data_IF_491021832465
#
_entry.id   IF_491021832465
#
_cell.length_a   1.000
_cell.length_b   1.000
_cell.length_c   1.000
_cell.angle_alpha   90.00
_cell.angle_beta   90.00
_cell.angle_gamma   90.00
#
_symmetry.space_group_name_H-M   'P 1'
#
loop_
_entity.id
_entity.type
_entity.pdbx_description
1 polymer ?
#
# COMPACT_ATOMS: atom_id res chain seq x y z
N UNK A 1 10.63 6.11 -38.28
CA UNK A 1 10.61 7.60 -37.44
C UNK A 1 10.52 7.70 -36.25
N UNK A 2 11.04 7.48 -35.00
CA UNK A 2 11.43 6.88 -33.67
C UNK A 2 10.29 8.16 -33.19
N UNK A 3 8.95 8.09 -33.21
CA UNK A 3 7.99 9.13 -32.22
C UNK A 3 8.81 9.30 -30.66
N UNK A 4 9.69 10.12 -30.81
CA UNK A 4 10.29 10.47 -29.00
C UNK A 4 9.74 11.40 -28.47
N UNK A 5 8.10 10.82 -27.77
CA UNK A 5 7.24 11.45 -27.27
C UNK A 5 8.12 11.58 -25.75
N UNK A 6 8.46 12.55 -24.84
CA UNK A 6 9.02 13.48 -23.81
C UNK A 6 8.48 12.66 -22.83
N UNK A 7 8.39 11.29 -22.25
CA UNK A 7 7.68 10.89 -20.54
C UNK A 7 7.50 11.81 -19.76
N UNK A 8 6.10 11.96 -19.61
CA UNK A 8 5.72 12.97 -18.83
C UNK A 8 6.80 13.14 -17.13
N UNK A 9 7.12 13.85 -16.93
CA UNK A 9 7.88 14.10 -15.18
C UNK A 9 6.53 13.68 -14.38
N UNK A 10 7.38 13.01 -13.23
CA UNK A 10 6.68 12.84 -12.19
C UNK A 10 6.64 12.71 -11.02
N UNK A 11 6.31 14.00 -9.95
CA UNK A 11 6.83 13.63 -9.04
C UNK A 11 5.28 12.87 -8.01
N UNK A 12 6.14 12.02 -7.27
CA UNK A 12 5.85 11.63 -5.54
C UNK A 12 5.35 12.59 -4.30
N UNK A 13 4.71 13.13 -3.75
CA UNK A 13 4.30 14.04 -2.67
C UNK A 13 4.02 13.01 -1.37
N UNK A 14 4.70 12.83 -0.31
CA UNK A 14 5.08 11.75 0.92
C UNK A 14 5.23 12.40 2.48
N UNK A 15 4.55 11.56 2.79
CA UNK A 15 4.83 12.24 4.19
C UNK A 15 6.11 11.55 5.29
N UNK A 16 6.47 10.72 4.37
CA UNK A 16 7.38 9.47 4.77
C UNK A 16 6.98 7.97 5.56
N UNK A 17 5.47 8.06 5.60
CA UNK A 17 5.13 6.55 5.40
C UNK A 17 5.20 5.90 4.36
N UNK A 18 5.92 4.57 5.14
CA UNK A 18 6.24 3.76 4.00
C UNK A 18 4.92 3.03 3.66
N UNK A 19 3.90 2.65 4.00
CA UNK A 19 2.77 2.12 3.30
C UNK A 19 2.00 3.00 2.68
N UNK A 20 1.81 4.28 2.72
CA UNK A 20 1.52 5.58 2.03
C UNK A 20 2.34 5.34 0.64
N UNK A 21 3.86 6.22 0.87
CA UNK A 21 4.74 6.20 -0.26
C UNK A 21 4.69 4.75 -1.06
N UNK A 22 4.73 3.53 -0.42
CA UNK A 22 4.16 2.56 -1.77
C UNK A 22 3.61 2.76 -2.59
N UNK A 23 2.01 2.89 -1.93
CA UNK A 23 0.90 3.40 -2.77
C UNK A 23 1.27 4.16 -4.20
N UNK A 24 1.86 5.42 -4.05
CA UNK A 24 2.30 6.08 -5.10
C UNK A 24 3.33 6.00 -5.40
N UNK A 25 4.26 5.06 -5.52
CA UNK A 25 5.40 4.56 -6.19
C UNK A 25 4.82 3.09 -7.00
N UNK A 26 3.31 2.67 -6.36
CA UNK A 26 3.12 1.22 -7.20
C UNK A 26 2.38 1.96 -8.14
N UNK A 27 1.71 3.30 -8.34
CA UNK A 27 0.62 3.59 -9.23
C UNK A 27 1.94 3.94 -10.09
N UNK A 28 2.81 5.01 -9.81
CA UNK A 28 4.12 5.68 -10.97
C UNK A 28 4.79 4.31 -11.67
N UNK A 29 5.24 3.19 -10.64
CA UNK A 29 5.64 2.25 -11.60
C UNK A 29 4.81 1.46 -12.40
N UNK A 30 3.55 1.70 -12.46
CA UNK A 30 2.41 1.05 -13.58
C UNK A 30 2.45 1.75 -14.11
N UNK A 31 2.86 2.63 -14.25
CA UNK A 31 3.00 4.19 -15.13
C UNK A 31 3.72 3.98 -16.23
N UNK A 32 4.79 3.29 -15.97
CA UNK A 32 6.45 3.59 -16.29
C UNK A 32 7.17 4.40 -16.32
N UNK A 33 6.89 5.11 -15.20
CA UNK A 33 6.83 6.46 -14.66
C UNK A 33 7.90 6.49 -13.45
N UNK A 34 9.66 7.20 -13.70
CA UNK A 34 10.48 7.37 -12.59
C UNK A 34 9.81 8.58 -11.49
N UNK A 35 9.47 8.45 -10.45
CA UNK A 35 9.43 10.16 -10.19
C UNK A 35 10.30 10.37 -8.97
N UNK A 36 10.51 11.50 -9.16
CA UNK A 36 11.01 12.12 -8.03
C UNK A 36 10.33 12.25 -6.75
N UNK A 37 10.80 12.11 -5.43
CA UNK A 37 10.11 11.75 -4.54
C UNK A 37 10.61 13.31 -3.38
N UNK A 38 9.11 13.73 -3.23
CA UNK A 38 9.24 15.40 -2.69
C UNK A 38 8.76 14.24 -0.94
N UNK A 39 9.86 14.13 0.34
CA UNK A 39 8.97 14.13 1.33
C UNK A 39 9.16 15.29 2.31
N UNK A 40 8.09 15.78 2.60
CA UNK A 40 7.18 16.91 3.17
C UNK A 40 7.32 16.44 4.47
N UNK A 41 7.91 17.55 5.65
CA UNK A 41 7.10 17.84 7.01
C UNK A 41 6.48 19.10 7.36
N UNK A 42 5.57 19.14 7.65
CA UNK A 42 4.70 20.20 7.89
C UNK A 42 5.16 20.52 9.34
N UNK A 43 5.71 22.09 9.60
CA UNK A 43 6.27 22.30 10.82
C UNK A 43 4.75 23.02 11.92
N UNK A 44 5.13 22.93 12.80
CA UNK A 44 3.85 23.53 14.01
C UNK A 44 3.44 24.69 13.33
N UNK A 45 2.41 25.22 13.76
CA UNK A 45 1.10 24.65 13.75
C UNK A 45 0.65 23.84 12.73
N UNK A 46 1.28 23.75 11.72
CA UNK A 46 0.45 23.92 10.20
C UNK A 46 0.44 21.89 10.12
N UNK A 47 1.20 21.28 10.77
CA UNK A 47 1.17 20.15 10.97
C UNK A 47 -0.20 19.58 11.82
N UNK A 48 -0.76 20.21 12.87
CA UNK A 48 -1.97 20.04 13.41
C UNK A 48 -3.12 20.63 12.98
N UNK A 49 -3.32 21.47 12.08
CA UNK A 49 -4.17 22.28 11.41
C UNK A 49 -5.30 21.30 10.50
N UNK A 50 -6.41 21.17 10.40
CA UNK A 50 -7.15 20.39 9.47
C UNK A 50 -6.82 21.10 8.02
N UNK A 51 -6.75 20.32 7.14
CA UNK A 51 -6.10 20.69 5.55
C UNK A 51 -7.00 21.75 4.56
N UNK A 52 -8.47 21.94 5.07
CA UNK A 52 -9.64 23.18 5.21
C UNK A 52 -8.77 24.38 5.75
N UNK A 53 -8.02 24.51 6.95
CA UNK A 53 -7.39 25.80 7.26
C UNK A 53 -6.38 26.38 5.96
N UNK A 54 -5.27 25.24 6.35
CA UNK A 54 -4.28 25.48 5.43
C UNK A 54 -4.54 26.13 4.20
N UNK A 55 -5.14 25.23 3.51
CA UNK A 55 -5.36 25.88 1.93
C UNK A 55 -6.44 26.79 1.80
N UNK A 56 -7.67 26.94 2.26
CA UNK A 56 -8.23 28.25 2.15
C UNK A 56 -7.95 29.92 2.54
N UNK A 57 -6.61 30.06 3.39
CA UNK A 57 -6.55 31.13 3.66
C UNK A 57 -5.51 31.72 3.19
N UNK A 58 -3.67 31.31 2.67
CA UNK A 58 -3.26 31.89 2.43
C UNK A 58 -2.41 30.82 1.34
N UNK A 59 -1.38 31.48 0.83
CA UNK A 59 -0.36 30.23 0.32
C UNK A 59 0.74 29.75 1.26
N UNK A 60 0.33 29.59 2.38
CA UNK A 60 0.60 29.06 3.16
C UNK A 60 1.01 27.31 3.16
N UNK A 61 0.39 26.82 2.99
CA UNK A 61 1.13 25.07 2.84
C UNK A 61 2.68 25.08 2.43
N UNK A 62 3.45 25.75 1.40
CA UNK A 62 4.42 25.92 1.37
C UNK A 62 5.33 26.93 2.52
N UNK A 63 4.75 27.68 3.17
CA UNK A 63 5.11 28.86 4.16
C UNK A 63 5.93 27.78 5.13
N UNK A 64 4.87 26.66 4.92
CA UNK A 64 4.47 25.70 6.43
C UNK A 64 5.46 24.53 6.17
N UNK A 65 6.06 24.17 5.27
CA UNK A 65 7.53 23.63 4.79
C UNK A 65 8.80 23.98 5.24
N UNK A 66 9.48 22.99 5.96
CA UNK A 66 10.44 23.56 6.50
C UNK A 66 11.87 23.96 5.13
N UNK A 67 12.63 25.28 5.08
CA UNK A 67 13.36 25.65 4.13
C UNK A 67 13.59 24.90 3.13
N UNK A 68 14.81 23.81 3.88
CA UNK A 68 15.06 23.13 2.68
C UNK A 68 14.41 21.92 2.02
N UNK A 69 13.02 21.59 2.41
CA UNK A 69 12.31 21.27 1.70
C UNK A 69 11.24 21.99 0.78
N UNK A 70 11.25 23.17 1.19
CA UNK A 70 10.30 24.07 -0.11
C UNK A 70 11.64 24.73 -0.88
N UNK A 71 13.10 24.26 -0.97
CA UNK A 71 13.46 24.32 -1.96
C UNK A 71 13.57 23.54 -3.55
N UNK A 72 12.83 22.52 -2.84
CA UNK A 72 12.62 21.10 -3.85
C UNK A 72 11.18 21.25 -4.58
N UNK A 73 10.64 22.18 -4.08
CA UNK A 73 8.84 22.54 -4.28
C UNK A 73 9.06 23.76 -5.17
N UNK A 74 9.60 23.88 -5.93
CA UNK A 74 9.60 24.99 -7.30
C UNK A 74 9.64 25.02 -8.81
N UNK A 75 8.56 25.31 -9.30
CA UNK A 75 8.94 25.41 -10.64
C UNK A 75 10.12 25.01 -11.67
N UNK A 76 9.91 24.00 -12.68
CA UNK A 76 9.01 23.38 -13.28
C UNK A 76 8.24 22.60 -12.09
N UNK A 77 7.00 22.69 -12.18
CA UNK A 77 5.95 21.77 -11.90
C UNK A 77 6.15 20.48 -12.93
N UNK A 78 5.50 19.60 -12.41
CA UNK A 78 5.57 18.11 -12.89
C UNK A 78 4.27 18.00 -14.02
N UNK A 79 4.39 17.35 -14.89
CA UNK A 79 2.88 16.59 -15.67
C UNK A 79 2.21 15.96 -14.52
N UNK A 80 2.90 15.34 -13.96
CA UNK A 80 1.95 14.51 -13.08
C UNK A 80 2.37 14.45 -11.55
N UNK A 81 1.70 14.70 -10.33
CA UNK A 81 1.96 14.84 -8.66
C UNK A 81 1.05 13.88 -8.44
N UNK A 82 1.66 12.44 -7.83
CA UNK A 82 0.97 11.63 -6.61
C UNK A 82 0.77 12.12 -5.63
N UNK A 83 -0.02 11.97 -5.14
CA UNK A 83 -0.07 12.67 -3.08
C UNK A 83 -0.58 11.35 -3.06
N UNK A 84 -0.34 11.16 -1.57
CA UNK A 84 -1.12 10.30 -0.23
C UNK A 84 -0.99 10.99 1.25
N UNK A 85 -2.03 10.36 1.85
CA UNK A 85 -2.43 11.65 3.02
C UNK A 85 -2.25 12.36 3.51
N UNK A 86 -3.26 12.86 4.48
CA UNK A 86 -3.86 13.98 4.77
C UNK A 86 -2.39 15.13 5.02
N UNK A 87 -1.28 14.95 5.36
CA UNK A 87 -0.35 16.33 5.46
C UNK A 87 0.12 16.31 3.83
N UNK A 88 -0.04 15.87 2.74
CA UNK A 88 0.17 15.97 1.34
C UNK A 88 -0.89 17.48 0.77
N UNK A 89 -1.78 16.74 1.51
CA UNK A 89 -3.47 17.89 0.55
C UNK A 89 -2.70 19.14 0.41
N UNK A 90 -2.82 20.28 1.44
CA UNK A 90 -2.63 21.43 1.61
C UNK A 90 -1.26 21.95 0.16
N UNK A 91 -0.38 20.96 0.19
CA UNK A 91 0.45 21.39 -0.64
C UNK A 91 0.36 20.62 -2.24
N UNK A 92 0.22 19.70 -2.64
CA UNK A 92 -0.62 18.95 -3.60
C UNK A 92 -1.94 20.81 -3.99
N UNK A 93 -2.68 20.76 -3.60
CA UNK A 93 -3.64 21.91 -3.92
C UNK A 93 -2.97 22.61 -4.25
N UNK A 94 -1.74 23.46 -3.37
CA UNK A 94 -1.34 24.78 -3.75
C UNK A 94 -0.14 24.58 -5.14
N UNK A 95 0.89 23.64 -5.27
CA UNK A 95 1.08 23.34 -6.85
C UNK A 95 0.09 23.16 -7.75
N UNK A 96 -1.04 22.63 -7.62
CA UNK A 96 -1.84 22.77 -9.01
C UNK A 96 -2.29 24.40 -9.21
N UNK A 97 -2.50 24.93 -8.12
CA UNK A 97 -2.86 26.59 -7.98
C UNK A 97 -1.56 27.09 -8.68
N UNK A 98 -0.74 26.85 -8.73
CA UNK A 98 0.13 27.82 -8.93
C UNK A 98 0.83 27.46 -10.85
N UNK A 99 0.34 26.31 -10.59
CA UNK A 99 0.71 25.50 -11.93
C UNK A 99 -0.02 26.05 -13.44
N UNK A 100 -1.17 26.19 -12.72
CA UNK A 100 -2.59 27.20 -13.40
C UNK A 100 -1.86 28.66 -13.27
N UNK A 101 -1.64 29.16 -12.61
CA UNK A 101 -1.10 30.83 -12.65
C UNK A 101 -0.08 30.52 -13.14
N UNK A 102 0.88 29.66 -13.82
CA UNK A 102 1.91 30.42 -14.46
C UNK A 102 1.90 29.72 -15.36
N UNK A 103 0.44 29.68 -16.29
CA UNK A 103 0.42 29.22 -17.67
C UNK A 103 1.00 27.88 -17.96
N UNK A 104 1.72 27.54 -16.94
CA UNK A 104 2.84 26.21 -17.61
C UNK A 104 1.48 25.12 -17.83
N UNK A 105 1.69 24.33 -18.28
CA UNK A 105 0.91 22.92 -18.66
C UNK A 105 0.25 22.46 -17.31
N UNK A 106 -1.26 22.60 -16.75
CA UNK A 106 -1.36 22.53 -15.50
C UNK A 106 -1.18 20.83 -15.17
N UNK A 107 -0.45 21.11 -13.97
CA UNK A 107 0.00 19.97 -13.28
C UNK A 107 -1.54 18.71 -12.84
N UNK A 108 -0.94 17.74 -13.74
CA UNK A 108 -2.53 16.36 -13.42
C UNK A 108 -2.01 16.31 -11.57
N UNK A 109 -2.57 16.17 -10.73
CA UNK A 109 -2.83 15.97 -9.18
C UNK A 109 -4.14 14.91 -9.16
N UNK A 110 -3.26 13.55 -8.37
CA UNK A 110 -4.15 12.04 -8.20
C UNK A 110 -3.58 12.17 -6.81
N UNK A 111 -4.84 12.18 -5.89
CA UNK A 111 -4.24 12.07 -4.40
C UNK A 111 -4.95 10.52 -3.84
N UNK A 112 -4.70 9.94 -3.70
CA UNK A 112 -4.79 8.95 -2.95
C UNK A 112 -5.39 8.86 -1.55
N UNK A 113 -6.26 8.12 -1.26
CA UNK A 113 -6.80 8.02 -0.05
C UNK A 113 -7.90 9.42 -0.03
N UNK A 114 -9.19 9.25 0.96
CA UNK A 114 -9.74 10.20 1.44
C UNK A 114 -8.85 11.35 1.80
N UNK A 115 -8.80 12.23 1.54
CA UNK A 115 -8.15 13.89 1.36
C UNK A 115 -8.76 14.54 2.85
N UNK A 116 -10.22 14.11 3.07
CA UNK A 116 -10.67 15.31 3.94
C UNK A 116 -11.00 16.40 3.42
N UNK A 117 -10.50 16.83 2.30
CA UNK A 117 -11.22 17.61 1.56
C UNK A 117 -11.79 17.85 0.25
N UNK A 118 -11.93 19.23 -0.21
CA UNK A 118 -13.44 18.90 -1.60
C UNK A 118 -12.46 18.29 -2.67
N UNK A 119 -13.26 17.07 -3.39
CA UNK A 119 -12.58 16.40 -4.16
C UNK A 119 -12.40 16.94 -5.40
N UNK A 120 -13.20 18.58 -6.03
CA UNK A 120 -12.71 18.84 -7.45
C UNK A 120 -11.54 19.95 -7.03
N UNK A 121 -10.92 19.81 -5.89
CA UNK A 121 -9.30 20.54 -5.67
C UNK A 121 -8.46 19.63 -6.29
N UNK A 122 -8.52 18.59 -6.74
CA UNK A 122 -7.83 17.45 -7.37
C UNK A 122 -8.52 17.11 -8.91
N UNK A 123 -7.41 16.67 -9.74
CA UNK A 123 -7.87 16.20 -10.62
C UNK A 123 -8.69 14.68 -10.65
N UNK A 124 -8.30 13.89 -9.70
CA UNK A 124 -8.22 12.44 -9.60
C UNK A 124 -8.04 12.46 -7.96
N UNK A 125 -9.41 11.68 -7.22
CA UNK A 125 -9.24 11.51 -6.05
C UNK A 125 -9.34 9.44 -5.72
N UNK A 126 -8.54 9.19 -5.64
CA UNK A 126 -8.44 7.64 -5.54
C UNK A 126 -8.62 7.12 -4.06
N UNK A 127 -9.75 5.59 -4.13
CA UNK A 127 -10.14 5.76 -2.27
C UNK A 127 -10.63 4.91 -2.06
N UNK A 128 -10.86 3.59 -1.46
CA UNK A 128 -10.79 3.00 -1.23
C UNK A 128 -12.45 2.37 -1.21
N UNK A 129 -13.08 1.51 -1.28
CA UNK A 129 -14.99 1.74 -1.14
C UNK A 129 -15.33 1.53 0.28
N UNK A 130 -13.94 1.23 1.22
CA UNK A 130 -14.28 0.91 2.70
C UNK A 130 -14.20 2.80 3.46
N UNK A 131 -13.97 3.22 2.66
CA UNK A 131 -13.63 5.09 3.04
C UNK A 131 -14.91 5.39 2.72
N UNK A 132 -15.71 5.33 1.58
CA UNK A 132 -17.30 5.48 1.62
C UNK A 132 -17.60 7.15 0.80
N UNK A 133 -16.01 7.44 0.13
CA UNK A 133 -16.40 9.16 -0.55
C UNK A 133 -16.84 8.37 -1.91
N UNK A 134 -17.34 9.64 -2.21
CA UNK A 134 -17.83 9.38 -3.69
C UNK A 134 -18.40 10.86 -4.51
N UNK A 135 -17.86 10.99 -5.81
CA UNK A 135 -17.56 12.41 -6.50
C UNK A 135 -17.66 12.10 -7.77
N UNK A 136 -17.81 13.26 -8.81
CA UNK A 136 -17.75 13.02 -9.93
C UNK A 136 -15.52 13.12 -10.69
N UNK A 137 -14.86 12.68 -9.67
CA UNK A 137 -13.38 12.78 -9.78
C UNK A 137 -13.22 11.67 -8.63
N UNK A 138 -13.79 10.98 -8.41
CA UNK A 138 -13.48 9.99 -7.45
C UNK A 138 -14.16 8.11 -7.88
N UNK A 139 -11.91 8.02 -7.92
CA UNK A 139 -12.09 6.58 -8.34
C UNK A 139 -12.23 4.98 -7.40
N UNK A 140 -13.40 4.69 -6.93
CA UNK A 140 -13.17 3.81 -5.61
C UNK A 140 -12.52 2.58 -6.30
N UNK A 141 -11.31 2.23 -5.26
CA UNK A 141 -10.89 1.14 -5.21
C UNK A 141 -11.27 -0.56 -4.43
N UNK A 142 -10.73 -1.31 -4.56
CA UNK A 142 -11.84 -2.67 -3.26
C UNK A 142 -10.05 -2.26 -2.35
N UNK A 143 -9.18 -2.29 -2.74
CA UNK A 143 -8.09 -2.83 -1.55
C UNK A 143 -6.97 -1.12 -1.59
N UNK A 144 -5.45 -1.14 -1.20
CA UNK A 144 -5.10 -0.26 -1.69
C UNK A 144 -4.31 -0.25 -2.66
N UNK A 145 -3.92 0.58 -3.83
CA UNK A 145 -2.48 0.50 -4.38
C UNK A 145 -1.22 0.02 -3.70
N UNK A 146 -0.26 -0.73 -4.57
CA UNK A 146 0.43 -1.34 -4.48
C UNK A 146 1.46 -1.61 -5.12
N UNK A 147 2.57 -2.31 -5.11
CA UNK A 147 3.84 -1.99 -5.76
C UNK A 147 3.87 -4.06 -6.29
N UNK A 148 3.46 -4.64 -5.84
CA UNK A 148 3.42 -6.35 -6.50
C UNK A 148 2.50 -6.64 -7.94
N UNK A 149 3.23 -6.99 -8.69
CA UNK A 149 3.12 -7.59 -9.66
C UNK A 149 3.82 -8.99 -9.86
N UNK A 150 3.47 -9.39 -11.08
CA UNK A 150 4.07 -10.87 -11.37
C UNK A 150 5.76 -10.52 -11.27
N UNK A 151 6.20 -9.68 -12.44
CA UNK A 151 7.46 -9.71 -12.50
C UNK A 151 8.41 -9.17 -11.23
N UNK A 152 7.81 -8.35 -10.32
CA UNK A 152 8.66 -8.07 -8.91
C UNK A 152 8.63 -9.61 -8.40
N UNK A 153 7.42 -10.22 -8.12
CA UNK A 153 7.37 -11.34 -7.16
C UNK A 153 8.61 -12.94 -8.03
N UNK A 154 8.41 -12.26 -9.10
CA UNK A 154 9.34 -13.63 -9.69
C UNK A 154 11.22 -13.40 -9.29
N UNK A 155 10.78 -12.38 -9.86
CA UNK A 155 12.38 -11.65 -9.58
C UNK A 155 12.78 -11.70 -8.24
N UNK A 156 11.98 -11.20 -7.10
CA UNK A 156 12.05 -11.62 -5.78
C UNK A 156 12.67 -13.00 -5.08
N UNK A 157 11.48 -13.94 -5.98
CA UNK A 157 11.51 -15.24 -5.67
C UNK A 157 12.83 -15.65 -5.74
N UNK A 158 13.36 -15.21 -7.08
CA UNK A 158 14.98 -16.01 -7.21
C UNK A 158 15.76 -15.72 -6.51
N UNK A 159 15.74 -14.19 -5.51
CA UNK A 159 16.48 -13.86 -4.56
C UNK A 159 16.75 -14.93 -3.50
N UNK A 160 15.16 -14.69 -3.20
CA UNK A 160 14.88 -15.47 -1.71
C UNK A 160 14.83 -17.20 -1.77
N UNK A 161 14.91 -17.71 -2.69
CA UNK A 161 14.78 -19.65 -3.08
C UNK A 161 15.30 -20.02 -2.60
N UNK A 162 16.99 -19.81 -2.74
CA UNK A 162 17.78 -20.54 -1.84
C UNK A 162 17.89 -20.82 0.24
N UNK A 163 16.76 -19.34 -0.04
CA UNK A 163 16.88 -19.19 1.72
C UNK A 163 15.77 -20.47 2.29
N UNK A 164 14.87 -20.74 1.72
CA UNK A 164 13.88 -21.28 1.66
C UNK A 164 13.54 -22.59 0.93
N UNK A 165 14.75 -23.07 0.73
CA UNK A 165 14.94 -24.24 -0.09
C UNK A 165 14.53 -25.60 0.81
N UNK A 166 15.13 -25.67 1.93
CA UNK A 166 14.99 -26.36 3.33
C UNK A 166 13.21 -26.35 3.66
N UNK A 167 12.60 -25.79 3.72
CA UNK A 167 11.19 -25.58 4.24
C UNK A 167 10.25 -26.95 3.09
N UNK A 168 9.75 -27.27 4.35
CA UNK A 168 8.40 -28.45 3.22
C UNK A 168 7.55 -28.00 2.77
N UNK A 169 6.95 -28.50 1.44
CA UNK A 169 5.75 -27.63 0.96
C UNK A 169 4.38 -28.24 1.10
N UNK A 170 3.37 -28.03 1.71
CA UNK A 170 3.46 -26.75 1.00
C UNK A 170 3.47 -25.13 2.03
N UNK A 171 4.36 -24.46 1.33
CA UNK A 171 4.99 -22.87 1.66
C UNK A 171 4.06 -22.09 2.16
N UNK A 172 3.78 -22.10 3.53
CA UNK A 172 2.81 -20.85 4.04
C UNK A 172 3.64 -19.55 4.11
N UNK A 173 3.32 -18.22 3.23
CA UNK A 173 4.02 -17.12 3.99
C UNK A 173 2.90 -16.80 4.99
N UNK A 174 3.70 -16.35 5.82
CA UNK A 174 2.64 -15.72 7.25
C UNK A 174 3.15 -14.44 7.49
N UNK A 175 2.33 -13.54 7.06
CA UNK A 175 2.52 -11.78 7.20
C UNK A 175 1.72 -11.31 8.60
N UNK A 176 2.65 -10.75 9.18
CA UNK A 176 2.61 -10.87 10.67
C UNK A 176 2.47 -8.56 10.65
N UNK A 177 1.51 -8.30 10.87
CA UNK A 177 1.12 -6.80 10.99
C UNK A 177 1.99 -6.34 12.44
N UNK A 178 0.97 -5.63 13.32
CA UNK A 178 1.56 -5.12 14.45
C UNK A 178 0.30 -4.43 15.42
N UNK A 179 0.37 -3.73 16.55
CA UNK A 179 -0.67 -3.44 16.86
C UNK A 179 -0.69 -1.97 16.43
N UNK A 180 -1.94 -1.11 16.44
CA UNK A 180 -2.63 0.51 15.77
C UNK A 180 -3.77 0.73 16.85
N UNK A 181 -4.68 1.64 15.87
CA UNK A 181 -5.32 2.77 16.88
C UNK A 181 -6.93 1.32 16.67
N UNK A 182 -6.54 0.23 15.95
CA UNK A 182 -8.34 -0.37 15.72
C UNK A 182 -7.62 -2.10 16.24
N UNK A 183 -6.47 -2.44 16.11
CA UNK A 183 -6.34 -3.80 16.49
C UNK A 183 -5.05 -3.57 17.39
N UNK A 184 -5.13 -4.55 18.71
CA UNK A 184 -4.41 -5.30 19.62
C UNK A 184 -3.98 -6.58 19.48
N UNK A 185 -2.61 -6.09 19.76
CA UNK A 185 -1.71 -7.83 19.08
C UNK A 185 -0.83 -7.95 20.08
N UNK A 186 -1.04 -8.97 21.04
CA UNK A 186 -0.52 -9.11 22.42
C UNK A 186 0.00 -10.76 22.23
N UNK A 187 1.40 -11.13 23.23
CA UNK A 187 1.82 -12.37 22.46
C UNK A 187 0.78 -13.23 23.10
N UNK A 188 -0.02 -13.55 23.90
CA UNK A 188 -1.39 -14.26 23.89
C UNK A 188 -2.18 -14.46 22.44
N UNK A 189 -2.20 -13.56 21.49
CA UNK A 189 -2.67 -13.65 20.17
C UNK A 189 -2.02 -14.19 18.74
N UNK A 190 -0.49 -14.08 19.59
CA UNK A 190 0.62 -14.47 18.74
C UNK A 190 0.74 -15.83 18.95
N UNK A 191 0.35 -16.44 20.68
CA UNK A 191 0.68 -18.12 20.79
C UNK A 191 -0.36 -18.64 20.33
N UNK A 192 -1.91 -17.81 19.73
CA UNK A 192 -2.94 -19.07 19.63
C UNK A 192 -2.41 -18.66 18.01
N UNK A 193 -2.01 -17.82 17.50
CA UNK A 193 -2.06 -17.98 15.63
C UNK A 193 -1.11 -19.17 15.39
N UNK A 194 0.18 -19.45 16.51
CA UNK A 194 1.04 -19.97 16.08
C UNK A 194 0.52 -21.50 16.54
N UNK A 195 -0.29 -21.97 17.65
CA UNK A 195 -0.69 -22.98 17.64
C UNK A 195 -1.50 -23.54 16.70
N UNK A 196 -2.53 -22.52 15.65
CA UNK A 196 -3.30 -22.91 14.69
C UNK A 196 -2.06 -23.25 13.33
N UNK A 197 -1.07 -22.52 13.49
CA UNK A 197 0.48 -22.84 12.20
C UNK A 197 1.08 -24.15 12.84
N UNK A 198 1.47 -24.45 14.04
CA UNK A 198 1.34 -25.74 14.74
C UNK A 198 0.58 -27.47 14.38
N UNK A 199 -0.84 -26.88 14.43
CA UNK A 199 -1.45 -27.94 13.98
C UNK A 199 -1.64 -27.95 12.37
N UNK A 200 -1.93 -27.07 11.84
CA UNK A 200 -1.36 -26.68 10.06
C UNK A 200 -0.57 -27.54 9.71
N UNK A 201 0.49 -26.97 10.22
CA UNK A 201 2.15 -27.89 9.40
C UNK A 201 1.49 -29.63 10.03
N UNK A 202 1.35 -30.20 10.94
CA UNK A 202 1.10 -31.36 11.55
C UNK A 202 -0.11 -32.02 10.57
N UNK A 203 -1.08 -31.56 9.95
CA UNK A 203 -1.90 -32.14 9.20
C UNK A 203 -1.69 -32.00 7.69
N UNK A 204 -0.67 -31.13 7.47
CA UNK A 204 -0.46 -30.79 6.25
C UNK A 204 0.73 -30.92 5.51
N UNK A 205 1.94 -30.99 6.76
CA UNK A 205 3.12 -30.48 6.32
C UNK A 205 4.36 -29.69 5.89
N UNK A 206 3.31 -28.64 6.07
CA UNK A 206 3.33 -27.38 5.96
C UNK A 206 4.78 -26.87 6.37
N UNK A 207 5.29 -25.76 5.81
CA UNK A 207 6.68 -24.72 6.18
C UNK A 207 6.03 -23.44 5.70
N UNK A 208 6.80 -22.95 7.10
CA UNK A 208 6.36 -21.20 6.69
C UNK A 208 7.49 -20.04 6.70
N UNK A 209 7.16 -19.42 6.15
CA UNK A 209 7.78 -18.11 5.44
C UNK A 209 6.98 -16.75 6.36
N UNK A 210 7.98 -16.62 7.79
CA UNK A 210 7.00 -15.94 8.33
C UNK A 210 8.01 -14.93 8.49
N UNK A 211 7.51 -13.67 8.21
CA UNK A 211 7.47 -11.59 8.11
C UNK A 211 6.67 -11.30 9.27
N UNK A 212 7.58 -10.23 9.74
CA UNK A 212 7.18 -9.27 10.67
C UNK A 212 7.45 -7.90 10.35
N UNK A 213 6.12 -7.27 10.83
CA UNK A 213 6.39 -5.62 10.60
C UNK A 213 7.12 -4.96 11.50
N UNK A 214 8.00 -4.02 11.07
CA UNK A 214 8.83 -3.36 12.43
C UNK A 214 7.96 -2.68 13.78
N UNK A 215 6.59 -2.78 13.72
CA UNK A 215 6.09 -2.65 14.69
C UNK A 215 5.52 -3.58 15.60
N UNK A 216 5.19 -5.17 15.21
CA UNK A 216 4.82 -6.19 15.18
C UNK A 216 5.42 -6.12 17.68
N UNK A 217 6.50 -5.57 17.68
CA UNK A 217 6.90 -5.16 18.66
C UNK A 217 7.66 -6.28 19.43
N UNK A 218 8.43 -6.19 20.06
CA UNK A 218 9.87 -7.62 20.92
C UNK A 218 9.10 -8.56 21.30
N UNK A 219 8.08 -8.38 22.54
CA UNK A 219 7.34 -9.59 23.30
C UNK A 219 6.55 -10.39 22.06
N UNK A 220 5.64 -9.65 20.78
CA UNK A 220 5.28 -10.79 20.24
C UNK A 220 6.06 -11.54 19.29
N UNK A 221 7.54 -10.84 18.80
CA UNK A 221 8.31 -12.04 18.12
C UNK A 221 8.77 -12.60 19.25
N UNK A 222 9.39 -12.26 20.22
CA UNK A 222 9.77 -13.48 21.18
C UNK A 222 8.38 -14.55 21.66
N UNK A 223 7.16 -13.97 21.41
CA UNK A 223 6.17 -15.27 20.63
C UNK A 223 6.41 -16.03 19.95
N UNK A 224 6.91 -15.29 18.67
CA UNK A 224 6.32 -16.11 17.89
C UNK A 224 8.06 -16.96 17.68
N UNK A 225 8.94 -16.58 18.26
CA UNK A 225 9.80 -17.87 18.14
C UNK A 225 9.81 -18.45 19.41
N UNK A 226 9.25 -18.79 20.07
CA UNK A 226 8.53 -19.58 20.64
C UNK A 226 7.83 -20.47 20.33
N UNK A 227 6.64 -20.28 19.72
CA UNK A 227 5.87 -20.41 18.86
C UNK A 227 5.61 -21.38 18.03
N UNK A 228 7.09 -21.21 17.23
CA UNK A 228 7.16 -21.55 15.56
C UNK A 228 8.19 -22.79 16.12
N UNK A 229 9.16 -22.84 17.25
CA UNK A 229 10.22 -23.94 17.65
C UNK A 229 9.76 -25.02 17.26
N UNK A 230 8.68 -25.68 16.86
CA UNK A 230 9.02 -27.08 16.96
C UNK A 230 8.22 -26.97 15.66
N UNK A 231 7.97 -26.36 14.41
CA UNK A 231 7.80 -26.39 13.20
C UNK A 231 8.66 -25.63 12.12
N UNK A 232 8.72 -26.12 10.83
CA UNK A 232 9.91 -25.99 9.56
C UNK A 232 9.49 -24.36 9.95
N UNK A 233 10.42 -23.42 9.70
CA UNK A 233 10.12 -22.12 10.00
C UNK A 233 11.46 -21.24 9.24
N UNK A 234 11.21 -19.97 8.68
CA UNK A 234 12.21 -19.05 8.54
C UNK A 234 11.26 -17.90 9.22
N UNK A 235 12.35 -16.72 10.28
CA UNK A 235 11.42 -15.55 10.68
C UNK A 235 12.60 -14.70 10.27
N UNK A 236 11.37 -13.60 9.62
CA UNK A 236 12.09 -12.26 9.54
C UNK A 236 11.27 -11.36 10.54
N UNK A 237 11.96 -11.18 11.77
CA UNK A 237 11.57 -10.06 12.36
C UNK A 237 10.95 -8.55 12.38
N UNK A 238 11.52 -8.34 11.14
CA UNK A 238 11.47 -6.64 10.65
C UNK A 238 12.62 -6.05 11.39
N UNK A 239 13.81 -6.33 12.07
CA UNK A 239 14.79 -5.60 12.52
C UNK A 239 15.84 -6.14 11.91
N UNK A 240 16.27 -7.27 11.13
CA UNK A 240 17.31 -7.97 10.64
C UNK A 240 18.26 -7.01 9.70
N UNK A 241 19.59 -6.87 9.88
CA UNK A 241 20.93 -6.58 8.51
C UNK A 241 20.06 -7.62 7.02
N UNK A 242 19.57 -6.67 6.20
CA UNK A 242 19.42 -7.54 4.56
C UNK A 242 18.31 -6.66 4.09
N UNK A 243 18.19 -7.07 2.63
CA UNK A 243 17.16 -7.16 2.37
C UNK A 243 15.86 -7.33 2.74
N UNK A 244 14.56 -6.14 2.89
CA UNK A 244 13.21 -7.26 3.79
C UNK A 244 12.72 -8.42 2.12
N UNK A 245 12.48 -9.61 2.82
CA UNK A 245 12.20 -10.46 2.32
C UNK A 245 10.70 -10.88 1.41
N UNK A 246 10.26 -9.55 1.93
CA UNK A 246 8.37 -9.53 1.57
C UNK A 246 7.98 -10.20 0.44
N UNK A 247 8.86 -9.26 -0.64
CA UNK A 247 8.35 -10.00 -2.33
C UNK A 247 8.66 -11.64 -2.48
N UNK A 248 9.68 -11.69 -1.65
CA UNK A 248 10.40 -12.97 -2.20
C UNK A 248 9.51 -14.34 -1.57
N UNK A 249 9.10 -13.65 -0.50
CA UNK A 249 8.23 -14.62 0.16
C UNK A 249 6.69 -14.53 -0.07
N UNK A 250 6.29 -13.61 -0.80
CA UNK A 250 4.88 -13.66 -1.40
C UNK A 250 5.09 -14.54 -3.00
N UNK A 251 6.32 -14.09 -3.46
CA UNK A 251 6.59 -14.95 -4.52
C UNK A 251 6.64 -16.72 -4.57
N UNK A 252 6.97 -17.01 -3.45
CA UNK A 252 7.78 -18.66 -3.58
C UNK A 252 6.25 -18.96 -2.45
N UNK A 253 5.28 -18.53 -2.21
CA UNK A 253 4.09 -18.92 -1.33
C UNK A 253 3.18 -19.70 -2.16
N UNK A 254 2.75 -21.52 -1.75
CA UNK A 254 1.69 -21.65 -1.94
C UNK A 254 0.74 -21.10 -1.28
N UNK A 255 0.71 -20.52 -0.23
CA UNK A 255 -0.80 -19.95 0.54
C UNK A 255 0.21 -19.22 1.52
N UNK A 256 -0.67 -18.00 1.34
CA UNK A 256 -0.85 -17.15 1.95
C UNK A 256 -1.72 -16.95 3.50
N UNK A 257 -0.80 -16.72 4.84
CA UNK A 257 -1.90 -16.30 6.50
C UNK A 257 -1.49 -14.37 6.38
N UNK A 258 -2.22 -13.87 6.56
CA UNK A 258 -2.17 -12.40 6.72
C UNK A 258 -2.68 -11.99 7.67
N UNK A 259 -2.22 -11.18 8.76
CA UNK A 259 -2.99 -10.66 9.98
C UNK A 259 -3.62 -9.45 9.67
N UNK A 260 -5.20 -9.64 10.07
CA UNK A 260 -6.16 -8.69 9.31
C UNK A 260 -5.88 -7.22 9.72
N UNK A 261 -5.23 -6.18 10.22
CA UNK A 261 -5.06 -5.09 10.90
C UNK A 261 -4.32 -4.06 10.04
N UNK A 262 -4.04 -4.43 8.96
CA UNK A 262 -3.67 -4.21 7.58
C UNK A 262 -4.88 -3.97 6.18
N UNK A 263 -4.84 -2.89 5.57
CA UNK A 263 -5.89 -2.89 4.59
C UNK A 263 -4.71 -3.41 3.02
N UNK A 264 -3.25 -2.72 3.18
CA UNK A 264 -2.30 -2.74 2.44
C UNK A 264 -1.86 -4.36 2.58
N UNK A 265 -1.37 -4.89 3.27
CA UNK A 265 -0.65 -6.61 3.16
C UNK A 265 -2.02 -7.63 2.97
N UNK A 266 -3.20 -7.22 3.62
CA UNK A 266 -4.18 -7.93 2.99
C UNK A 266 -4.50 -7.90 1.55
N UNK A 267 -4.65 -6.34 0.95
CA UNK A 267 -4.43 -6.62 -0.60
C UNK A 267 -3.56 -7.07 -1.13
N UNK A 268 -1.90 -6.70 -1.24
CA UNK A 268 -1.06 -7.25 -1.36
C UNK A 268 -0.50 -8.48 -1.83
N UNK A 269 -1.53 -9.32 -0.21
CA UNK A 269 -1.45 -10.88 -0.68
C UNK A 269 -2.22 -11.50 -1.22
N UNK A 270 -3.41 -10.80 -1.28
CA UNK A 270 -4.16 -10.90 -2.74
C UNK A 270 -3.73 -10.59 -4.26
N UNK A 271 -2.81 -9.76 -4.44
CA UNK A 271 -2.22 -9.58 -5.54
C UNK A 271 -1.53 -10.85 -5.94
N UNK A 272 -1.08 -11.54 -5.16
CA UNK A 272 0.16 -12.72 -5.11
C UNK A 272 -0.19 -13.34 -6.00
N UNK A 273 -1.80 -13.62 -6.13
CA UNK A 273 -2.79 -14.35 -6.73
C UNK A 273 -2.23 -15.71 -6.59
N UNK A 274 -1.94 -15.80 -4.99
CA UNK A 274 -2.35 -17.14 -4.02
C UNK A 274 -3.54 -17.34 -3.09
N UNK A 275 -3.77 -18.61 -2.81
CA UNK A 275 -4.63 -18.62 -1.03
C UNK A 275 -4.03 -17.49 -0.24
N UNK A 276 -5.53 -16.64 0.09
CA UNK A 276 -5.04 -15.84 1.13
C UNK A 276 -5.94 -16.13 2.33
N UNK A 277 -5.59 -15.87 3.75
CA UNK A 277 -6.43 -16.29 4.57
C UNK A 277 -6.24 -15.19 5.29
N UNK A 278 -7.08 -14.82 6.14
CA UNK A 278 -6.97 -13.29 6.96
C UNK A 278 -7.07 -13.68 8.57
N UNK A 279 -5.56 -13.71 9.33
CA UNK A 279 -5.91 -13.83 11.03
C UNK A 279 -6.62 -12.68 11.82
N UNK A 280 -7.73 -12.97 12.12
CA UNK A 280 -8.03 -11.77 13.04
C UNK A 280 -7.50 -11.63 14.18
N UNK A 281 -7.38 -9.81 14.83
CA UNK A 281 -6.98 -9.79 15.67
C UNK A 281 -8.05 -9.07 16.78
N UNK A 282 -7.62 -8.87 17.96
CA UNK A 282 -8.88 -8.33 18.64
C UNK A 282 -8.94 -6.91 18.14
N UNK A 283 -10.42 -6.54 18.19
CA UNK A 283 -10.40 -5.26 18.03
C UNK A 283 -11.05 -4.85 16.42
N UNK A 284 -10.93 -3.67 16.14
CA UNK A 284 -11.26 -3.40 14.92
C UNK A 284 -11.95 -1.89 14.80
N UNK A 285 -12.64 -1.52 13.30
CA UNK A 285 -13.57 -0.48 13.10
C UNK A 285 -14.13 -0.44 12.27
N UNK A 286 -15.15 0.26 12.20
CA UNK A 286 -16.20 0.04 10.90
C UNK A 286 -15.43 0.22 9.17
N UNK A 287 -14.43 0.88 9.12
CA UNK A 287 -13.87 0.86 8.60
C UNK A 287 -13.21 -0.41 7.96
N UNK A 288 -12.24 -1.18 9.21
CA UNK A 288 -11.93 -2.34 8.27
C UNK A 288 -12.92 -3.35 7.93
N UNK A 289 -14.34 -3.44 9.57
CA UNK A 289 -15.25 -4.31 9.09
C UNK A 289 -15.79 -4.31 7.81
N UNK A 290 -15.97 -3.42 7.45
CA UNK A 290 -16.46 -3.40 5.92
C UNK A 290 -15.49 -3.52 4.54
N UNK A 291 -13.65 -2.91 4.79
CA UNK A 291 -12.72 -3.59 4.20
C UNK A 291 -12.43 -5.45 3.93
N UNK A 292 -12.77 -5.56 5.20
CA UNK A 292 -13.01 -7.10 5.63
C UNK A 292 -14.27 -8.11 4.81
N UNK A 293 -15.18 -7.38 5.46
CA UNK A 293 -16.61 -7.72 4.27
C UNK A 293 -16.54 -8.06 3.00
N UNK A 294 -15.69 -6.66 2.30
CA UNK A 294 -16.18 -6.78 1.33
C UNK A 294 -14.69 -7.89 0.53
N UNK A 295 -13.82 -8.40 1.14
CA UNK A 295 -12.66 -8.66 0.75
C UNK A 295 -13.21 -10.29 0.63
N UNK A 296 -13.85 -10.72 1.78
CA UNK A 296 -14.39 -12.04 2.10
C UNK A 296 -16.26 -12.01 1.09
N UNK A 297 -16.72 -10.74 0.61
CA UNK A 297 -17.87 -11.29 -0.44
C UNK A 297 -17.05 -11.21 -2.00
N UNK A 298 -15.95 -10.71 -2.11
CA UNK A 298 -15.63 -11.11 -3.37
C UNK A 298 -14.75 -12.27 -3.71
N UNK A 299 -14.78 -12.86 -1.98
CA UNK A 299 -13.83 -14.79 -2.46
C UNK A 299 -12.44 -13.97 -2.30
N UNK A 300 -12.14 -13.19 -2.61
CA UNK A 300 -10.61 -12.77 -2.74
C UNK A 300 -9.70 -13.22 -1.20
N UNK A 301 -9.98 -13.50 -0.07
CA UNK A 301 -9.90 -13.67 0.85
C UNK A 301 -10.55 -15.08 2.22
N UNK A 302 -10.36 -16.10 2.63
CA UNK A 302 -10.83 -16.65 3.71
C UNK A 302 -10.26 -16.55 5.33
N UNK A 303 -11.18 -16.93 6.04
CA UNK A 303 -10.50 -16.87 7.68
C UNK A 303 -9.48 -17.42 8.11
N UNK A 304 -8.65 -17.48 8.26
CA UNK A 304 -6.88 -18.37 9.40
C UNK A 304 -8.03 -18.48 10.85
N UNK A 305 -8.85 -19.88 11.02
CA UNK A 305 -9.24 -19.54 12.55
C UNK A 305 -8.28 -20.76 12.98
N UNK A 306 -7.78 -20.42 14.16
CA UNK A 306 -6.92 -21.91 14.59
C UNK A 306 -7.85 -22.86 14.86
N UNK A 307 -7.21 -24.11 15.28
CA UNK A 307 -8.55 -25.29 15.72
C UNK A 307 -9.64 -25.51 13.87
N UNK A 308 -9.34 -24.12 13.11
CA UNK A 308 -10.56 -24.74 11.95
C UNK A 308 -10.19 -25.15 10.56
N UNK A 309 -9.24 -24.19 10.23
CA UNK A 309 -8.68 -24.10 9.38
C UNK A 309 -7.06 -25.27 9.34
N UNK A 310 -7.43 -26.84 9.18
CA UNK A 310 -6.42 -27.62 9.06
C UNK A 310 -5.52 -28.36 7.54
N UNK A 311 -6.07 -28.09 6.69
CA UNK A 311 -5.70 -28.42 5.40
C UNK A 311 -5.66 -26.58 4.58
N UNK A 312 -4.91 -26.34 3.95
CA UNK A 312 -4.89 -25.60 2.79
C UNK A 312 -5.89 -25.88 1.57
N UNK A 313 -6.86 -24.71 1.60
CA UNK A 313 -7.73 -25.19 0.41
C UNK A 313 -7.38 -24.21 -0.76
N UNK A 314 -8.02 -24.57 -2.04
CA UNK A 314 -7.36 -23.89 -3.24
C UNK A 314 -9.24 -23.35 -3.86
N UNK A 315 -9.05 -22.12 -3.89
CA UNK A 315 -10.71 -21.80 -4.60
C UNK A 315 -10.20 -20.97 -5.69
N UNK A 316 -11.30 -20.13 -6.60
CA UNK A 316 -11.09 -19.35 -8.00
C UNK A 316 -11.13 -18.21 -7.22
N UNK A 317 -9.68 -17.18 -7.26
CA UNK A 317 -9.56 -16.12 -6.85
C UNK A 317 -10.28 -15.29 -7.93
N UNK A 318 -11.14 -14.36 -7.21
CA UNK A 318 -11.24 -12.78 -8.10
C UNK A 318 -9.96 -12.31 -8.57
N UNK A 319 -9.91 -12.07 -10.03
CA UNK A 319 -8.91 -10.92 -10.43
C UNK A 319 -9.30 -9.40 -10.41
N UNK A 320 -8.07 -8.90 -9.12
CA UNK A 320 -7.74 -7.71 -8.51
C UNK A 320 -6.89 -7.11 -8.63
N UNK A 321 -6.73 -5.96 -9.83
CA UNK A 321 -5.93 -4.81 -9.78
C UNK A 321 -5.82 -3.77 -10.32
N UNK A 322 -6.54 -3.16 -8.91
CA UNK A 322 -7.09 -2.31 -8.65
C UNK A 322 -6.20 -1.01 -8.93
N UNK A 323 -4.66 -1.33 -9.02
CA UNK A 323 -3.21 -0.37 -9.40
C UNK A 323 -3.57 -0.13 -10.59
N UNK A 324 -3.69 -1.50 -11.42
CA UNK A 324 -3.69 -1.29 -13.04
C UNK A 324 -5.02 -0.80 -13.52
N UNK A 325 -6.18 -0.92 -12.90
CA UNK A 325 -7.40 0.05 -12.77
C UNK A 325 -7.40 1.47 -12.82
N UNK A 326 -6.39 2.03 -11.90
CA UNK A 326 -6.05 3.55 -11.54
C UNK A 326 -5.13 4.11 -12.32
N UNK A 327 -4.13 3.22 -12.26
CA UNK A 327 -2.78 3.79 -13.89
C UNK A 327 -3.61 3.81 -15.14
N UNK A 328 -4.28 2.77 -15.40
CA UNK A 328 -5.05 3.39 -16.94
C UNK A 328 -5.86 4.62 -16.47
N UNK A 329 -6.55 4.69 -15.72
CA UNK A 329 -7.46 5.66 -15.60
C UNK A 329 -6.14 7.21 -15.57
N UNK A 330 -5.12 7.44 -14.71
CA UNK A 330 -4.74 8.48 -15.03
C UNK A 330 -3.71 8.51 -16.34
N UNK A 331 -3.82 7.79 -17.01
CA UNK A 331 -2.86 7.70 -18.61
C UNK A 331 -4.30 8.17 -19.72
N UNK A 332 -5.58 7.90 -19.09
CA UNK A 332 -6.62 8.26 -19.80
C UNK A 332 -6.72 9.99 -19.91
N UNK A 333 -6.31 10.41 -18.94
CA UNK A 333 -6.27 12.14 -18.16
C UNK A 333 -5.11 12.63 -18.54
N UNK A 334 -3.71 12.00 -19.10
CA UNK A 334 -2.53 12.14 -19.14
C UNK A 334 -2.85 12.55 -21.07
N UNK A 335 -3.32 11.65 -21.28
CA UNK A 335 -3.98 11.68 -22.89
C UNK A 335 -4.34 12.60 -23.25
N UNK A 336 -5.32 13.29 -22.64
CA UNK A 336 -6.44 14.02 -23.03
C UNK A 336 -6.33 15.42 -22.74
N UNK A 337 -4.87 15.50 -21.37
CA UNK A 337 -4.17 16.76 -21.96
C UNK A 337 -2.89 17.12 -22.88
N UNK A 338 -2.44 16.38 -23.39
CA UNK A 338 -1.92 16.07 -24.29
C UNK A 338 -2.23 16.51 -25.46
N UNK A 339 -3.44 15.93 -25.67
CA UNK A 339 -4.37 16.16 -27.30
C UNK A 339 -4.84 17.76 -26.79
N UNK A 340 -5.65 18.42 -25.79
CA UNK A 340 -5.82 19.80 -25.78
C UNK A 340 -4.85 20.89 -26.25
N UNK A 341 -3.27 20.50 -25.59
CA UNK A 341 -1.88 21.02 -26.16
C UNK A 341 -1.74 21.48 -27.46
N UNK A 342 -1.96 20.63 -28.36
CA UNK A 342 -1.57 20.04 -29.49
C UNK A 342 -2.36 21.07 -30.10
N UNK A 343 -3.92 21.55 -30.05
CA UNK A 343 -5.32 22.37 -31.21
C UNK A 343 -4.87 23.59 -30.94
N UNK A 344 -4.26 24.12 -29.80
CA UNK A 344 -3.97 25.22 -29.56
C UNK A 344 -2.52 25.91 -30.13
N UNK A 345 -1.59 25.21 -30.69
CA UNK A 345 -0.50 25.90 -30.97
C UNK A 345 0.10 26.20 -32.19
#
# INVERSE_FOLDING_TARGET
MSDSRISPTCWILSDGAAGMENQCLGLAERLGLVPDIKRIALRAPWGWLPPAIGARRFAAPLAGIGDRQAAGLVPPWPDLLIATGRRTVGVSVAIRRQSVRLRTPPTLTVQIQNPRFPVSAFDLVVVPAHDQLTGPNVLTTRGSLHRVTRARLDAAAADFAAQLADLPRPLVTVLIGGPNSAYRMTPEVIERLCAGLRELAATSGAGFAVTASRRTGAENIAALRRGLAAVPHHLWDGQGEGENPYFGYLGLADAIIVTGDSVNMVTEACAAAKPVYVYDLPGGSAKFDRFHAAMLACQAVRKFVPGKVRQLESWTLPDIDDTGMVAAAVQRLLAARGKGQAIDG
#
